data_IF_280865829720
#
_entry.id   IF_280865829720
#
_cell.length_a   1.000
_cell.length_b   1.000
_cell.length_c   1.000
_cell.angle_alpha   90.00
_cell.angle_beta   90.00
_cell.angle_gamma   90.00
#
_symmetry.space_group_name_H-M   'P 1'
#
loop_
_entity.id
_entity.type
_entity.pdbx_description
1 polymer ?
#
# COMPACT_ATOMS: atom_id res chain seq x y z
N UNK A 1 44.79 28.82 3.92
CA UNK A 1 44.65 27.90 4.84
C UNK A 1 44.67 26.44 3.96
N UNK A 2 45.45 25.80 4.47
CA UNK A 2 45.97 24.93 4.14
C UNK A 2 44.89 23.59 4.38
N UNK A 3 44.91 22.44 3.48
CA UNK A 3 43.77 21.68 3.13
C UNK A 3 44.72 20.27 4.54
N UNK A 4 43.89 19.36 5.07
CA UNK A 4 44.26 18.23 6.52
C UNK A 4 43.79 17.17 5.31
N UNK A 5 44.78 16.23 5.79
CA UNK A 5 44.73 14.75 4.77
C UNK A 5 43.84 13.81 5.99
N UNK A 6 43.44 12.62 5.37
CA UNK A 6 43.24 11.15 5.83
C UNK A 6 41.81 11.03 6.30
N UNK A 7 41.43 9.89 6.00
CA UNK A 7 40.38 9.08 6.56
C UNK A 7 40.07 8.02 5.67
N UNK A 8 41.11 6.72 5.54
CA UNK A 8 40.39 5.65 5.06
C UNK A 8 40.32 4.80 6.00
N UNK A 9 38.46 4.03 5.54
CA UNK A 9 37.92 2.94 6.77
C UNK A 9 37.06 3.29 5.83
N UNK A 10 37.05 1.96 4.88
CA UNK A 10 37.47 0.29 5.53
C UNK A 10 36.10 -0.06 6.26
N UNK A 11 35.28 -0.20 5.94
CA UNK A 11 34.14 -0.78 6.60
C UNK A 11 33.12 -1.75 5.54
N UNK A 12 33.24 -2.73 5.44
CA UNK A 12 32.48 -3.70 4.72
C UNK A 12 30.86 -3.00 5.03
N UNK A 13 30.35 -2.95 4.11
CA UNK A 13 28.83 -2.81 3.63
C UNK A 13 28.16 -4.50 3.22
N UNK A 14 28.36 -5.30 4.21
CA UNK A 14 28.35 -6.69 3.74
C UNK A 14 27.40 -7.10 4.82
N UNK A 15 25.71 -6.52 4.47
CA UNK A 15 24.75 -7.50 5.07
C UNK A 15 24.13 -7.53 3.50
N UNK A 16 24.72 -8.53 2.53
CA UNK A 16 23.63 -9.08 1.92
C UNK A 16 22.24 -9.06 2.58
N UNK A 17 20.70 -8.40 2.63
CA UNK A 17 19.69 -9.27 3.01
C UNK A 17 19.53 -10.11 2.26
N UNK A 18 19.57 -11.23 2.58
CA UNK A 18 19.40 -12.66 1.73
C UNK A 18 17.65 -12.62 2.51
N UNK A 19 16.88 -12.52 1.17
CA UNK A 19 15.18 -12.34 1.32
C UNK A 19 15.12 -13.71 1.52
N UNK A 20 14.95 -13.89 3.25
CA UNK A 20 13.75 -14.49 3.72
C UNK A 20 13.10 -15.16 3.10
N UNK A 21 13.24 -16.07 2.26
CA UNK A 21 13.04 -17.32 1.83
C UNK A 21 12.10 -18.36 2.90
N UNK A 22 10.48 -17.51 3.18
CA UNK A 22 9.90 -18.46 3.92
C UNK A 22 9.77 -19.73 3.00
N UNK A 23 9.61 -21.78 4.44
CA UNK A 23 10.09 -22.39 3.68
C UNK A 23 8.74 -22.73 3.02
N UNK A 24 7.63 -22.16 3.57
CA UNK A 24 6.59 -22.02 3.00
C UNK A 24 5.69 -20.92 3.10
N UNK A 25 4.70 -21.26 2.08
CA UNK A 25 3.53 -19.78 1.82
C UNK A 25 2.96 -19.52 2.81
N UNK A 26 2.45 -18.38 3.20
CA UNK A 26 1.64 -17.96 3.99
C UNK A 26 0.72 -18.69 4.18
N UNK A 27 -0.37 -18.66 5.04
CA UNK A 27 -1.71 -19.88 4.99
C UNK A 27 -2.53 -19.29 4.27
N UNK A 28 -3.09 -18.11 3.56
CA UNK A 28 -3.84 -17.21 3.34
C UNK A 28 -3.93 -17.14 1.68
N UNK A 29 -2.28 -18.02 1.42
CA UNK A 29 -1.74 -17.84 -0.19
C UNK A 29 -1.41 -19.76 -0.43
N UNK A 30 -2.20 -20.07 -1.42
CA UNK A 30 -1.98 -21.13 -1.80
C UNK A 30 -1.05 -21.14 -3.19
N UNK A 31 0.02 -22.49 -3.66
CA UNK A 31 0.55 -22.51 -4.76
C UNK A 31 -0.37 -21.97 -5.81
N UNK A 32 -1.45 -22.38 -6.12
CA UNK A 32 -2.15 -22.12 -7.25
C UNK A 32 -2.58 -20.73 -7.37
N UNK A 33 -2.52 -19.73 -6.56
CA UNK A 33 -2.79 -18.40 -6.41
C UNK A 33 -1.12 -17.76 -6.87
N UNK A 34 -0.27 -18.30 -6.48
CA UNK A 34 0.97 -18.00 -6.94
C UNK A 34 1.29 -18.18 -8.41
N UNK A 35 1.03 -19.31 -8.61
CA UNK A 35 1.08 -19.59 -10.09
C UNK A 35 0.24 -19.12 -11.25
N UNK A 36 -1.29 -18.90 -10.69
CA UNK A 36 -1.47 -17.69 -11.25
C UNK A 36 -1.05 -16.16 -11.38
N UNK A 37 -0.96 -15.51 -10.94
CA UNK A 37 -0.37 -14.24 -10.67
C UNK A 37 1.43 -14.36 -11.17
N UNK A 38 2.04 -15.64 -11.25
CA UNK A 38 3.27 -15.57 -12.24
C UNK A 38 2.84 -15.82 -13.53
N UNK A 39 1.84 -16.78 -13.59
CA UNK A 39 1.34 -16.95 -14.65
C UNK A 39 0.66 -15.78 -15.83
N UNK A 40 0.10 -15.35 -15.10
CA UNK A 40 -0.75 -13.49 -15.39
C UNK A 40 0.92 -12.77 -16.38
N UNK A 41 1.74 -12.47 -14.91
CA UNK A 41 2.97 -11.77 -15.14
C UNK A 41 4.05 -12.05 -16.34
N UNK A 42 4.14 -13.43 -16.67
CA UNK A 42 5.43 -13.85 -17.42
C UNK A 42 4.51 -13.51 -18.95
N UNK A 43 3.23 -13.68 -18.70
CA UNK A 43 2.20 -12.65 -20.34
C UNK A 43 2.57 -11.34 -20.39
N UNK A 44 1.92 -10.80 -19.58
CA UNK A 44 2.22 -9.24 -19.42
C UNK A 44 2.86 -9.00 -18.67
N UNK A 45 4.33 -9.01 -18.91
CA UNK A 45 5.43 -8.49 -18.10
C UNK A 45 5.00 -7.55 -17.06
N UNK A 46 6.18 -6.65 -16.43
CA UNK A 46 5.52 -5.37 -15.62
C UNK A 46 5.90 -4.23 -15.80
N UNK A 47 6.08 -3.76 -17.13
CA UNK A 47 6.04 -2.32 -18.08
C UNK A 47 4.49 -1.99 -17.30
N UNK A 48 3.63 -2.67 -17.76
CA UNK A 48 1.87 -1.61 -17.51
C UNK A 48 1.97 -1.20 -16.45
N UNK A 49 1.96 -2.27 -15.33
CA UNK A 49 1.46 -2.09 -14.06
C UNK A 49 2.65 -0.82 -13.29
N UNK A 50 3.85 -0.72 -13.67
CA UNK A 50 5.34 -0.08 -13.46
C UNK A 50 4.93 1.63 -14.05
N UNK A 51 4.21 1.25 -15.14
CA UNK A 51 4.03 2.88 -16.02
C UNK A 51 3.09 3.47 -14.90
N UNK A 52 2.13 3.02 -14.47
CA UNK A 52 1.16 3.61 -12.94
C UNK A 52 2.62 4.73 -12.43
N UNK A 53 3.21 3.97 -11.69
CA UNK A 53 4.38 4.65 -10.79
C UNK A 53 4.89 5.86 -11.80
N UNK A 54 4.99 5.62 -13.16
CA UNK A 54 5.88 6.52 -14.04
C UNK A 54 5.23 7.79 -14.39
N UNK A 55 3.67 7.88 -14.36
CA UNK A 55 2.92 8.78 -14.38
C UNK A 55 2.00 9.64 -12.88
N UNK A 56 2.89 9.33 -11.50
CA UNK A 56 2.26 10.18 -10.47
C UNK A 56 2.45 11.53 -10.54
N UNK A 57 3.65 12.10 -11.04
CA UNK A 57 4.18 13.40 -11.25
C UNK A 57 3.14 14.01 -12.43
N UNK A 58 2.48 13.46 -13.36
CA UNK A 58 1.69 13.66 -14.57
C UNK A 58 0.20 13.88 -13.91
N UNK A 59 -0.42 12.49 -12.98
CA UNK A 59 -1.61 12.38 -12.38
C UNK A 59 -1.85 13.93 -11.72
N UNK A 60 -0.08 14.23 -10.80
CA UNK A 60 -1.00 15.21 -9.80
C UNK A 60 -0.77 16.50 -10.84
N UNK A 61 -0.24 16.90 -11.59
CA UNK A 61 -0.13 17.96 -12.43
C UNK A 61 -1.64 18.01 -13.15
N UNK A 62 -2.22 16.93 -13.47
CA UNK A 62 -4.00 16.73 -14.03
C UNK A 62 -4.50 17.28 -13.68
N UNK A 63 -4.73 16.83 -11.76
CA UNK A 63 -5.40 16.62 -10.71
C UNK A 63 -5.57 18.25 -10.52
N UNK A 64 -4.79 18.59 -10.82
CA UNK A 64 -4.90 20.27 -10.29
C UNK A 64 -6.04 20.96 -10.17
N UNK A 65 -6.50 20.80 -11.24
CA UNK A 65 -8.32 21.49 -11.38
C UNK A 65 -9.27 21.00 -10.31
N UNK A 66 -9.20 20.06 -9.21
CA UNK A 66 -9.67 19.73 -8.11
C UNK A 66 -8.75 19.76 -6.63
N UNK A 67 -7.85 20.53 -6.47
CA UNK A 67 -7.03 20.98 -5.74
C UNK A 67 -8.46 21.55 -4.84
N UNK A 68 -8.20 20.39 -3.58
CA UNK A 68 -9.14 20.36 -2.28
C UNK A 68 -10.58 20.77 -2.33
N UNK A 69 -10.97 19.95 -3.60
CA UNK A 69 -12.28 19.91 -3.91
C UNK A 69 -12.75 17.86 -2.82
N UNK A 70 -13.65 18.37 -2.51
CA UNK A 70 -14.22 17.00 -1.41
C UNK A 70 -14.27 15.85 -2.32
N UNK A 71 -14.12 14.69 -1.55
CA UNK A 71 -15.07 13.28 -2.25
C UNK A 71 -16.10 13.18 -1.83
N UNK A 72 -16.82 13.86 -1.84
CA UNK A 72 -18.45 13.99 -1.56
C UNK A 72 -19.52 12.20 -1.65
N UNK A 73 -18.93 11.01 -2.93
CA UNK A 73 -19.54 9.87 -2.37
C UNK A 73 -19.69 9.39 -0.95
N UNK A 74 -20.23 9.20 0.00
CA UNK A 74 -20.29 7.66 0.67
C UNK A 74 -19.22 6.64 0.17
N UNK A 75 -18.05 7.01 1.45
CA UNK A 75 -16.49 6.24 1.79
C UNK A 75 -16.61 5.29 2.95
N UNK A 76 -15.85 4.41 2.08
CA UNK A 76 -15.51 3.94 3.32
C UNK A 76 -13.79 3.50 3.21
N UNK A 77 -13.25 3.96 4.65
CA UNK A 77 -11.46 3.30 4.56
C UNK A 77 -11.27 2.17 5.12
N UNK A 78 -10.79 1.13 4.56
CA UNK A 78 -10.60 -0.11 4.65
C UNK A 78 -8.47 -0.75 4.67
N UNK A 79 -8.14 -1.03 6.10
CA UNK A 79 -6.75 -1.20 5.68
C UNK A 79 -6.20 -2.28 6.70
N UNK A 80 -5.15 -3.07 6.30
CA UNK A 80 -4.36 -3.99 7.31
C UNK A 80 -3.63 -3.59 8.50
N UNK A 81 -3.72 -3.58 9.55
CA UNK A 81 -3.11 -2.97 10.84
C UNK A 81 -1.55 -2.94 10.15
N UNK A 82 -0.97 -3.98 9.72
CA UNK A 82 0.47 -3.99 9.71
C UNK A 82 0.58 -3.43 8.08
N UNK A 83 -0.21 -2.87 7.21
CA UNK A 83 0.56 -2.50 5.74
C UNK A 83 1.26 -1.23 5.78
N UNK A 84 2.32 -1.52 5.46
CA UNK A 84 3.40 -0.73 4.98
C UNK A 84 2.83 0.76 4.42
N UNK A 85 1.50 0.70 3.64
CA UNK A 85 1.63 2.20 3.25
C UNK A 85 0.89 3.35 3.91
N UNK A 86 0.23 2.49 5.31
CA UNK A 86 -0.02 2.97 6.15
C UNK A 86 1.03 4.03 6.99
N UNK A 87 2.34 3.77 6.64
CA UNK A 87 3.66 4.90 6.85
C UNK A 87 4.17 6.04 6.09
N UNK A 88 3.36 5.77 4.77
CA UNK A 88 4.20 6.35 3.66
C UNK A 88 3.39 7.62 3.37
N UNK A 89 1.94 7.83 4.00
CA UNK A 89 1.37 9.33 4.43
C UNK A 89 1.41 9.50 5.56
N UNK A 90 1.62 11.24 5.30
CA UNK A 90 1.58 11.65 7.04
C UNK A 90 0.46 11.62 8.09
N UNK A 91 1.11 11.47 9.04
CA UNK A 91 -0.02 10.80 10.32
C UNK A 91 -1.35 11.58 10.35
N UNK A 92 -0.86 12.55 10.44
CA UNK A 92 -2.35 13.82 9.80
C UNK A 92 -3.19 13.43 8.89
N UNK A 93 -3.10 12.95 7.77
CA UNK A 93 -4.02 12.78 6.83
C UNK A 93 -5.34 12.37 7.35
N UNK A 94 -5.53 11.28 8.41
CA UNK A 94 -6.87 11.51 8.98
C UNK A 94 -7.44 11.90 10.19
N UNK A 95 -6.14 13.18 10.33
CA UNK A 95 -6.85 14.23 11.48
C UNK A 95 -7.85 14.98 11.31
N UNK A 96 -8.35 15.48 9.91
CA UNK A 96 -9.35 16.46 9.60
C UNK A 96 -9.78 15.41 8.65
N UNK A 97 -10.25 13.99 8.61
CA UNK A 97 -10.77 13.23 6.98
C UNK A 97 -12.18 13.77 6.99
N UNK A 98 -12.94 14.30 7.46
CA UNK A 98 -14.22 14.81 7.56
C UNK A 98 -13.99 15.97 5.83
N UNK A 99 -12.81 16.92 5.97
CA UNK A 99 -12.51 17.60 5.15
C UNK A 99 -12.15 17.19 3.71
N UNK A 100 -11.38 16.21 3.37
CA UNK A 100 -11.43 15.36 1.87
C UNK A 100 -12.35 14.69 2.23
N UNK A 101 -12.74 14.06 2.99
CA UNK A 101 -13.80 13.12 2.44
C UNK A 101 -15.16 13.17 3.36
N UNK A 102 -16.17 14.20 3.74
CA UNK A 102 -17.28 14.38 4.10
C UNK A 102 -18.28 13.31 4.62
N UNK A 103 -18.51 12.69 3.66
CA UNK A 103 -19.13 11.69 3.58
C UNK A 103 -18.73 10.13 3.94
N UNK A 104 -17.42 10.26 4.77
CA UNK A 104 -16.71 8.71 5.27
C UNK A 104 -17.59 8.22 6.25
N UNK A 105 -18.01 7.06 5.86
CA UNK A 105 -18.49 6.26 7.05
C UNK A 105 -18.31 5.15 8.10
N UNK A 106 -16.99 5.19 7.73
CA UNK A 106 -15.81 4.37 8.97
C UNK A 106 -14.20 4.49 8.10
N UNK A 107 -13.86 4.22 9.31
CA UNK A 107 -12.37 3.52 9.41
C UNK A 107 -11.94 2.62 9.77
N UNK A 108 -11.83 1.05 8.97
CA UNK A 108 -11.46 -0.13 9.64
C UNK A 108 -10.41 -0.53 9.31
N UNK A 109 -9.80 -0.57 10.52
CA UNK A 109 -8.35 -1.43 10.80
C UNK A 109 -8.49 -3.04 11.27
N UNK A 110 -8.31 -3.36 9.88
CA UNK A 110 -8.28 -5.37 9.99
C UNK A 110 -6.65 -5.64 11.30
N UNK A 111 -7.12 -6.11 11.77
CA UNK A 111 -6.10 -6.53 12.94
C UNK A 111 -5.30 -8.00 12.27
N UNK A 112 -3.95 -7.79 12.56
CA UNK A 112 -3.02 -8.89 12.07
C UNK A 112 -3.07 -8.74 10.72
N UNK A 113 -3.21 -7.89 10.11
CA UNK A 113 -3.37 -8.19 8.48
C UNK A 113 -2.27 -7.26 7.60
N UNK A 114 -1.48 -7.93 6.67
CA UNK A 114 -0.83 -6.38 6.01
C UNK A 114 -1.67 -5.45 4.71
N UNK A 115 -0.51 -5.76 3.74
CA UNK A 115 -0.96 -4.81 3.01
C UNK A 115 -2.34 -5.96 1.28
N UNK A 116 -2.30 -7.21 1.64
CA UNK A 116 -3.07 -8.20 0.66
C UNK A 116 -3.76 -8.52 1.55
N UNK A 117 -4.96 -7.34 2.29
CA UNK A 117 -5.71 -7.69 3.55
C UNK A 117 -6.89 -8.46 2.84
N UNK A 118 -7.71 -8.22 1.70
CA UNK A 118 -8.25 -8.81 1.03
C UNK A 118 -7.61 -10.58 0.61
N UNK A 119 -7.12 -10.45 0.85
CA UNK A 119 -6.84 -11.79 0.68
C UNK A 119 -6.47 -12.80 2.30
N UNK A 120 -5.31 -11.87 2.90
CA UNK A 120 -5.30 -12.19 4.07
C UNK A 120 -6.17 -12.73 5.43
N UNK A 121 -7.78 -11.62 5.10
CA UNK A 121 -8.68 -11.73 6.30
C UNK A 121 -9.73 -11.56 5.51
N UNK A 122 -10.30 -12.29 4.18
CA UNK A 122 -11.57 -12.36 3.26
C UNK A 122 -12.69 -12.18 4.06
N UNK A 123 -12.72 -12.69 5.58
CA UNK A 123 -13.90 -12.62 6.02
C UNK A 123 -14.45 -11.54 6.53
N UNK A 124 -13.18 -10.97 7.65
CA UNK A 124 -13.16 -9.48 8.09
C UNK A 124 -13.72 -8.38 6.90
N UNK A 125 -12.73 -8.29 5.71
CA UNK A 125 -13.09 -7.42 4.44
C UNK A 125 -14.93 -7.77 4.50
N UNK A 126 -15.03 -8.95 3.93
CA UNK A 126 -16.29 -9.03 3.58
C UNK A 126 -17.39 -8.75 4.22
N UNK A 127 -17.39 -8.73 5.56
CA UNK A 127 -18.18 -8.37 6.40
C UNK A 127 -18.29 -6.75 6.45
N UNK A 128 -17.02 -6.17 6.67
CA UNK A 128 -17.19 -4.79 6.76
C UNK A 128 -17.44 -4.02 5.17
N UNK A 129 -17.15 -4.75 4.15
CA UNK A 129 -17.90 -4.00 3.01
C UNK A 129 -19.55 -4.19 2.80
N UNK A 130 -19.89 -5.78 3.41
CA UNK A 130 -21.40 -5.59 3.85
C UNK A 130 -22.43 -4.80 4.45
N UNK A 131 -21.55 -4.64 5.62
CA UNK A 131 -22.40 -3.61 6.42
C UNK A 131 -22.06 -2.23 5.76
N UNK A 132 -21.27 -2.02 5.28
CA UNK A 132 -21.02 -0.66 4.42
C UNK A 132 -22.16 -0.40 3.34
N UNK A 133 -21.93 -1.29 2.96
CA UNK A 133 -23.22 -1.42 1.49
C UNK A 133 -24.34 -1.57 2.03
N UNK A 134 -24.77 -2.45 3.17
CA UNK A 134 -26.43 -2.51 3.82
C UNK A 134 -26.72 -1.51 4.88
N UNK A 135 -26.01 0.10 4.56
CA UNK A 135 -25.87 1.49 5.04
C UNK A 135 -26.08 2.70 3.84
N UNK A 136 -26.06 2.14 3.07
CA UNK A 136 -26.10 3.13 1.77
C UNK A 136 -27.20 3.38 1.14
#
# INVERSE_FOLDING_TARGET
MPRRPRGTSGGQVTRRHEPLKPSLLPGWLTEADLATFAGQFSTSGFTGGLNWYRNLDRNWELTTAWQDAPITPPSLYLSGERDSVRGIYPPDFLDNPDVIVPNLRGVVDIPDSGHWTQQERPAEVNKALLDFLSGL
#
